data_IF_761764668048
#
_entry.id   IF_761764668048
#
_cell.length_a   1.000
_cell.length_b   1.000
_cell.length_c   1.000
_cell.angle_alpha   90.00
_cell.angle_beta   90.00
_cell.angle_gamma   90.00
#
_symmetry.space_group_name_H-M   'P 1'
#
loop_
_entity.id
_entity.type
_entity.pdbx_description
1 polymer ?
#
# COMPACT_ATOMS: atom_id res chain seq x y z
N UNK A 1 18.07 31.81 -16.37
CA UNK A 1 17.33 31.50 -15.46
C UNK A 1 18.42 30.67 -14.98
N UNK A 2 18.35 30.77 -13.58
CA UNK A 2 19.03 30.35 -12.71
C UNK A 2 18.97 28.78 -12.27
N UNK A 3 19.33 27.19 -13.14
CA UNK A 3 18.81 26.28 -12.86
C UNK A 3 19.39 26.01 -11.11
N UNK A 4 18.34 25.73 -10.06
CA UNK A 4 19.11 25.61 -8.39
C UNK A 4 19.30 23.92 -9.20
N UNK A 5 20.29 23.57 -8.30
CA UNK A 5 20.86 22.18 -8.57
C UNK A 5 19.74 21.42 -7.69
N UNK A 6 19.63 20.15 -8.75
CA UNK A 6 18.72 18.73 -7.90
C UNK A 6 19.23 18.18 -7.52
N UNK A 7 18.36 17.48 -6.52
CA UNK A 7 18.90 16.51 -5.60
C UNK A 7 19.81 15.47 -6.24
N UNK A 8 20.50 14.85 -5.74
CA UNK A 8 21.39 13.92 -6.13
C UNK A 8 21.18 12.45 -6.44
N UNK A 9 19.79 12.16 -5.51
CA UNK A 9 19.29 11.10 -6.01
C UNK A 9 18.29 10.73 -7.36
N UNK A 10 18.89 9.87 -7.56
CA UNK A 10 18.05 8.89 -9.00
C UNK A 10 16.71 9.46 -9.20
N UNK A 11 16.51 10.47 -9.83
CA UNK A 11 14.77 10.98 -10.44
C UNK A 11 14.12 11.79 -9.29
N UNK A 12 14.70 11.97 -8.69
CA UNK A 12 14.40 13.42 -7.73
C UNK A 12 14.47 14.67 -7.86
N UNK A 13 13.47 15.84 -8.82
CA UNK A 13 13.74 16.49 -9.40
C UNK A 13 13.66 17.93 -8.51
N UNK A 14 13.96 17.34 -6.99
CA UNK A 14 13.33 18.70 -6.20
C UNK A 14 14.81 19.44 -5.71
N UNK A 15 14.71 20.62 -5.40
CA UNK A 15 16.08 21.64 -5.43
C UNK A 15 16.86 21.12 -4.03
N UNK A 16 18.25 20.93 -4.03
CA UNK A 16 18.82 20.71 -3.00
C UNK A 16 18.74 22.01 -1.87
N UNK A 17 19.16 21.37 -0.92
CA UNK A 17 18.96 22.64 0.33
C UNK A 17 20.49 23.01 0.00
N UNK A 18 20.72 24.43 1.02
CA UNK A 18 22.03 25.19 0.64
C UNK A 18 22.70 24.24 0.82
N UNK A 19 24.10 24.46 0.36
CA UNK A 19 25.28 23.89 0.57
C UNK A 19 24.89 22.52 0.60
N UNK A 20 24.16 21.46 0.06
CA UNK A 20 24.11 20.19 0.60
C UNK A 20 23.84 19.72 -1.09
N UNK A 21 24.19 18.23 -1.11
CA UNK A 21 23.49 17.71 -2.73
C UNK A 21 22.24 17.10 -2.14
N UNK A 22 21.65 17.09 -1.51
CA UNK A 22 20.49 16.31 -1.05
C UNK A 22 19.51 17.23 -1.15
N UNK A 23 17.79 17.06 -1.38
CA UNK A 23 16.76 17.96 -1.04
C UNK A 23 16.37 17.85 0.51
N UNK A 24 15.62 18.48 0.61
CA UNK A 24 14.88 18.40 2.02
C UNK A 24 14.52 17.10 2.65
N UNK A 25 13.56 16.32 1.95
CA UNK A 25 13.32 15.10 1.89
C UNK A 25 14.19 13.95 1.91
N UNK A 26 15.42 14.17 1.30
CA UNK A 26 16.47 12.91 1.50
C UNK A 26 17.44 13.44 2.32
N UNK A 27 17.44 14.40 3.03
CA UNK A 27 18.61 14.91 3.72
C UNK A 27 18.88 13.90 4.56
N UNK A 28 18.61 13.00 5.20
CA UNK A 28 18.84 12.06 6.50
C UNK A 28 18.68 10.61 5.41
N UNK A 29 18.78 10.73 4.02
CA UNK A 29 18.87 9.16 3.23
C UNK A 29 20.46 8.87 3.13
N UNK A 30 20.73 7.48 3.04
CA UNK A 30 22.03 7.56 2.96
C UNK A 30 22.17 6.94 1.42
N UNK A 31 23.51 7.69 1.19
CA UNK A 31 23.74 7.54 -0.67
C UNK A 31 24.60 6.18 -0.90
N UNK A 32 24.75 5.37 -1.64
CA UNK A 32 25.11 4.15 -1.96
C UNK A 32 26.27 4.41 -1.80
N UNK A 33 27.49 3.79 -1.45
CA UNK A 33 29.29 3.81 -1.57
C UNK A 33 29.36 3.50 -2.52
N UNK A 34 29.21 3.28 -3.31
CA UNK A 34 30.10 3.02 -5.27
C UNK A 34 29.89 3.97 -4.98
N UNK A 35 30.89 4.86 -5.95
CA UNK A 35 31.12 6.05 -6.55
C UNK A 35 30.02 6.12 -7.32
N UNK A 36 29.96 7.85 -7.72
CA UNK A 36 28.80 8.23 -8.18
C UNK A 36 27.47 7.84 -8.47
N UNK A 37 27.24 6.51 -7.12
CA UNK A 37 25.95 5.99 -7.08
C UNK A 37 24.73 7.09 -6.46
N UNK A 38 23.87 7.14 -7.36
CA UNK A 38 22.64 8.01 -6.97
C UNK A 38 21.03 7.22 -6.59
N UNK A 39 21.98 5.98 -5.94
CA UNK A 39 20.81 4.90 -5.26
C UNK A 39 20.78 5.43 -3.78
N UNK A 40 19.53 5.37 -3.14
CA UNK A 40 19.43 4.73 -1.38
C UNK A 40 20.10 3.70 -1.72
N UNK A 41 20.93 3.40 0.27
CA UNK A 41 21.22 2.71 0.56
C UNK A 41 20.30 1.56 1.18
N UNK A 42 20.25 0.11 1.24
CA UNK A 42 19.80 -0.51 1.63
C UNK A 42 19.92 -1.05 2.92
N UNK A 43 21.43 -1.77 2.62
CA UNK A 43 21.96 -2.69 3.82
C UNK A 43 23.49 -2.25 3.10
N UNK A 44 24.34 -2.42 4.38
CA UNK A 44 25.65 -2.38 4.45
C UNK A 44 26.29 -0.89 3.63
N UNK A 45 25.93 0.02 3.55
CA UNK A 45 25.91 1.10 2.62
C UNK A 45 25.52 0.92 1.44
N UNK A 46 25.20 -0.22 0.58
CA UNK A 46 25.48 -0.19 -0.67
C UNK A 46 23.48 -0.55 -1.21
N UNK A 47 23.47 0.13 -2.30
CA UNK A 47 22.17 -0.04 -3.09
C UNK A 47 21.47 -1.42 -2.94
N UNK A 48 20.55 -1.91 -3.74
CA UNK A 48 19.86 -2.83 -4.17
C UNK A 48 21.32 -3.55 -5.25
N UNK A 49 21.14 -2.33 -6.05
CA UNK A 49 22.21 -3.25 -7.42
C UNK A 49 23.72 -3.51 -7.58
N UNK A 50 23.97 -2.63 -5.97
CA UNK A 50 25.43 -2.83 -5.44
C UNK A 50 25.44 -3.74 -4.04
N UNK A 51 24.63 -5.06 -4.62
CA UNK A 51 24.84 -5.69 -2.95
C UNK A 51 24.70 -5.34 -2.18
N UNK A 52 23.30 -4.17 -1.84
CA UNK A 52 22.88 -4.26 -0.52
C UNK A 52 21.89 -5.37 -0.22
N UNK A 53 21.32 -5.85 -1.05
CA UNK A 53 19.96 -7.02 -1.01
C UNK A 53 20.90 -8.10 -1.86
N UNK A 54 20.54 -9.67 -0.61
CA UNK A 54 21.24 -11.05 -1.61
C UNK A 54 20.57 -11.19 -3.10
N UNK A 55 21.34 -11.71 -3.39
CA UNK A 55 20.62 -12.88 -4.57
C UNK A 55 20.51 -13.62 -4.01
N UNK A 56 19.70 -14.36 -5.46
CA UNK A 56 19.05 -15.68 -5.44
C UNK A 56 19.79 -16.64 -5.32
N UNK A 57 20.34 -17.82 -4.28
CA UNK A 57 20.83 -19.10 -4.56
C UNK A 57 20.88 -20.28 -5.51
N UNK A 58 19.91 -20.18 -6.25
CA UNK A 58 19.88 -21.06 -6.89
C UNK A 58 20.85 -20.99 -8.62
N UNK A 59 21.33 -21.52 -9.05
CA UNK A 59 22.35 -21.30 -9.75
C UNK A 59 21.26 -20.84 -11.54
N UNK A 60 22.57 -19.90 -12.26
CA UNK A 60 22.20 -19.06 -12.91
C UNK A 60 21.12 -18.09 -12.58
N UNK A 61 21.01 -17.87 -11.12
CA UNK A 61 19.97 -16.82 -10.83
C UNK A 61 20.28 -15.62 -10.26
N UNK A 62 20.77 -14.41 -11.06
CA UNK A 62 20.40 -12.97 -10.64
C UNK A 62 19.38 -12.74 -10.49
N UNK A 63 18.38 -12.97 -9.63
CA UNK A 63 17.13 -12.28 -8.75
C UNK A 63 17.59 -12.37 -7.30
N UNK A 64 16.52 -11.14 -7.10
CA UNK A 64 16.76 -10.54 -5.60
C UNK A 64 16.14 -11.76 -4.77
N UNK A 65 16.77 -11.73 -3.84
CA UNK A 65 16.12 -12.88 -2.33
C UNK A 65 14.79 -12.47 -2.17
N UNK A 66 13.61 -13.22 -1.77
CA UNK A 66 12.40 -12.78 -1.19
C UNK A 66 12.33 -13.56 -0.04
N UNK A 67 12.56 -14.83 0.03
CA UNK A 67 11.90 -15.66 0.90
C UNK A 67 13.92 -16.86 1.47
N UNK A 68 14.06 -16.78 2.48
CA UNK A 68 15.46 -16.82 3.28
C UNK A 68 16.69 -16.77 1.87
N UNK A 69 16.91 -17.70 1.12
CA UNK A 69 18.10 -17.73 0.52
C UNK A 69 17.82 -17.82 -1.06
N UNK A 70 16.07 -17.34 -1.22
CA UNK A 70 15.80 -17.69 -2.68
C UNK A 70 14.72 -16.56 -3.23
N UNK A 71 14.82 -16.55 -4.78
CA UNK A 71 13.60 -15.38 -5.10
C UNK A 71 12.18 -15.97 -4.95
N UNK A 72 11.76 -14.80 -5.52
CA UNK A 72 9.99 -15.58 -5.37
C UNK A 72 9.70 -16.55 -6.52
N UNK A 73 10.65 -17.09 -7.17
CA UNK A 73 10.59 -18.20 -8.33
C UNK A 73 11.26 -19.27 -7.88
N UNK A 74 12.02 -19.25 -6.89
CA UNK A 74 12.90 -20.37 -6.69
C UNK A 74 12.19 -20.84 -4.91
N UNK A 75 11.78 -19.46 -4.24
CA UNK A 75 11.58 -19.54 -2.73
C UNK A 75 10.26 -19.80 -2.47
N UNK A 76 9.29 -19.93 -3.61
CA UNK A 76 8.00 -20.32 -3.54
C UNK A 76 8.25 -22.05 -4.15
N UNK A 77 8.03 -22.63 -2.93
CA UNK A 77 8.20 -23.44 -3.51
C UNK A 77 7.25 -24.85 -4.31
N UNK A 78 7.62 -25.97 -5.04
CA UNK A 78 6.47 -26.33 -6.25
C UNK A 78 5.82 -26.63 -5.46
N UNK A 79 4.46 -26.11 -4.51
CA UNK A 79 3.39 -26.21 -4.38
C UNK A 79 2.20 -25.46 -4.49
N UNK A 80 2.53 -25.18 -5.94
CA UNK A 80 1.16 -24.69 -6.71
C UNK A 80 0.58 -25.94 -7.20
N UNK A 81 -0.35 -25.93 -6.65
CA UNK A 81 -1.30 -27.16 -7.10
C UNK A 81 -1.72 -26.54 -8.59
N UNK A 82 -2.30 -27.57 -9.22
CA UNK A 82 -2.98 -27.58 -10.42
C UNK A 82 -5.05 -27.15 -10.01
N UNK A 83 -5.20 -26.80 -10.66
CA UNK A 83 -6.66 -26.72 -10.91
C UNK A 83 -7.26 -28.24 -10.30
N UNK A 84 -8.25 -27.91 -9.61
CA UNK A 84 -9.30 -29.91 -9.88
C UNK A 84 -9.70 -30.24 -10.61
N UNK A 85 -9.97 -29.43 -11.48
CA UNK A 85 -11.13 -29.34 -12.56
C UNK A 85 -10.60 -30.16 -13.52
N UNK A 86 -10.76 -31.32 -14.27
CA UNK A 86 -10.55 -32.43 -15.00
C UNK A 86 -10.09 -32.02 -16.04
N UNK A 87 -8.63 -32.14 -16.90
CA UNK A 87 -8.49 -31.59 -18.24
C UNK A 87 -7.74 -30.05 -17.42
N UNK A 88 -7.67 -29.76 -16.58
CA UNK A 88 -7.46 -28.23 -16.36
C UNK A 88 -5.78 -27.84 -16.73
N UNK A 89 -5.12 -27.73 -16.98
CA UNK A 89 -3.53 -26.94 -16.34
C UNK A 89 -3.21 -25.74 -16.15
N UNK A 90 -3.98 -25.14 -15.51
CA UNK A 90 -3.57 -24.26 -14.85
C UNK A 90 -3.62 -23.80 -13.38
N UNK A 91 -3.21 -23.18 -12.83
CA UNK A 91 -2.75 -23.22 -11.21
C UNK A 91 -3.74 -22.87 -10.36
N UNK A 92 -4.01 -23.52 -9.64
CA UNK A 92 -5.04 -23.31 -8.17
C UNK A 92 -4.54 -22.03 -7.54
N UNK A 93 -5.58 -21.16 -7.65
CA UNK A 93 -5.62 -20.05 -6.46
C UNK A 93 -5.74 -20.34 -4.84
N UNK A 94 -7.22 -20.14 -5.15
CA UNK A 94 -8.49 -20.52 -3.43
C UNK A 94 -9.18 -21.71 -3.92
N UNK A 95 -9.40 -22.35 -3.07
CA UNK A 95 -10.24 -23.75 -3.05
C UNK A 95 -9.71 -24.57 -4.19
N UNK A 96 -8.26 -25.07 -4.42
CA UNK A 96 -7.54 -25.85 -5.55
C UNK A 96 -8.43 -25.70 -6.65
N UNK A 97 -8.66 -24.16 -6.99
CA UNK A 97 -9.33 -23.87 -8.58
C UNK A 97 -8.64 -22.79 -9.49
N UNK A 98 -8.44 -22.84 -10.69
CA UNK A 98 -7.98 -21.36 -10.81
C UNK A 98 -8.77 -20.52 -10.97
N UNK A 99 -8.77 -19.71 -11.78
CA UNK A 99 -9.67 -18.14 -11.41
C UNK A 99 -10.87 -18.71 -12.59
N UNK A 100 -10.71 -19.43 -13.36
CA UNK A 100 -11.97 -19.65 -14.69
C UNK A 100 -13.01 -20.61 -13.94
N UNK A 101 -11.93 -21.63 -12.79
CA UNK A 101 -12.97 -22.58 -12.39
C UNK A 101 -13.24 -21.80 -10.91
N UNK A 102 -13.54 -20.55 -10.72
CA UNK A 102 -13.78 -20.29 -9.18
C UNK A 102 -13.06 -20.03 -8.18
N UNK A 103 -11.45 -20.23 -8.48
CA UNK A 103 -10.73 -19.76 -7.72
C UNK A 103 -10.16 -18.64 -7.80
N UNK A 104 -10.55 -17.22 -8.42
CA UNK A 104 -10.67 -16.17 -8.10
C UNK A 104 -12.06 -15.79 -7.59
N UNK A 105 -11.48 -14.52 -6.45
CA UNK A 105 -12.38 -13.79 -5.64
C UNK A 105 -13.15 -12.90 -6.90
N UNK A 106 -14.33 -13.10 -6.98
CA UNK A 106 -15.44 -11.91 -6.84
C UNK A 106 -15.48 -10.34 -5.96
N UNK A 107 -15.60 -9.26 -6.93
CA UNK A 107 -15.37 -8.30 -6.41
C UNK A 107 -16.82 -8.42 -5.24
N UNK A 108 -16.66 -7.57 -3.92
CA UNK A 108 -17.74 -7.83 -2.78
C UNK A 108 -18.71 -7.12 -3.54
N UNK A 109 -18.64 -6.06 -3.94
CA UNK A 109 -20.05 -4.99 -4.10
C UNK A 109 -20.98 -6.13 -4.70
N UNK A 110 -22.43 -5.94 -4.65
CA UNK A 110 -23.21 -6.46 -5.25
C UNK A 110 -23.50 -5.99 -6.57
N UNK A 111 -24.12 -6.74 -7.32
CA UNK A 111 -23.99 -6.43 -9.25
C UNK A 111 -23.26 -6.62 -9.69
N UNK A 112 -21.67 -6.48 -8.71
CA UNK A 112 -20.21 -6.34 -9.81
C UNK A 112 -19.89 -7.84 -9.74
N UNK A 113 -19.58 -8.40 -11.26
CA UNK A 113 -19.72 -10.08 -11.57
C UNK A 113 -17.68 -10.04 -11.89
N UNK A 114 -16.96 -8.66 -11.88
CA UNK A 114 -15.51 -8.79 -11.96
C UNK A 114 -14.94 -9.37 -10.66
N UNK A 115 -13.25 -9.45 -11.28
CA UNK A 115 -12.71 -10.24 -10.26
C UNK A 115 -12.19 -9.01 -9.14
N UNK A 116 -12.20 -9.06 -7.94
CA UNK A 116 -11.35 -8.73 -7.07
C UNK A 116 -9.64 -8.85 -7.26
N UNK A 117 -9.07 -7.69 -7.03
CA UNK A 117 -7.87 -7.24 -7.58
C UNK A 117 -7.09 -6.98 -5.75
N UNK A 118 -8.01 -6.10 -4.74
CA UNK A 118 -7.02 -6.02 -3.49
C UNK A 118 -8.12 -6.12 -2.18
N UNK A 119 -8.38 -5.99 -1.45
CA UNK A 119 -9.37 -6.35 -0.49
C UNK A 119 -10.56 -6.96 -0.70
N UNK A 120 -10.72 -7.66 -1.70
CA UNK A 120 -12.11 -8.42 -1.97
C UNK A 120 -12.84 -7.61 -2.68
N UNK A 121 -12.01 -6.29 -3.57
CA UNK A 121 -12.68 -5.51 -4.58
C UNK A 121 -12.15 -5.37 -5.55
N UNK A 122 -12.57 -5.34 -6.90
CA UNK A 122 -11.80 -4.67 -8.10
C UNK A 122 -11.21 -3.59 -8.39
N UNK A 123 -10.35 -3.65 -9.14
CA UNK A 123 -9.53 -1.90 -9.35
C UNK A 123 -11.11 -0.68 -9.42
N UNK A 124 -12.04 -0.90 -10.03
CA UNK A 124 -13.25 0.09 -10.30
C UNK A 124 -13.42 0.15 -8.76
N UNK A 125 -13.47 -0.52 -7.59
CA UNK A 125 -13.98 -0.83 -6.30
C UNK A 125 -13.26 -0.92 -5.19
N UNK A 126 -11.83 -0.54 -5.59
CA UNK A 126 -11.04 -0.83 -4.27
C UNK A 126 -10.82 0.21 -3.41
N UNK A 127 -11.43 1.62 -3.66
CA UNK A 127 -12.07 2.62 -2.56
C UNK A 127 -13.63 2.81 -2.24
N UNK A 128 -13.96 1.36 -2.25
CA UNK A 128 -15.47 1.39 -1.36
C UNK A 128 -15.07 0.76 0.11
N UNK A 129 -14.23 0.43 0.05
CA UNK A 129 -12.98 0.31 1.83
C UNK A 129 -13.56 1.06 2.86
N UNK A 130 -13.41 2.54 2.34
CA UNK A 130 -13.82 4.23 2.97
C UNK A 130 -14.91 4.64 2.88
N UNK A 131 -16.16 3.86 2.38
CA UNK A 131 -17.59 4.33 3.39
C UNK A 131 -17.91 3.16 4.01
N UNK A 132 -18.28 3.30 5.00
CA UNK A 132 -19.81 2.08 5.68
C UNK A 132 -20.71 2.28 4.36
N UNK A 133 -21.00 2.11 3.12
CA UNK A 133 -22.59 2.13 3.03
C UNK A 133 -23.70 1.85 4.18
N UNK A 134 -24.40 2.74 4.35
CA UNK A 134 -25.53 2.68 5.37
C UNK A 134 -26.57 1.76 4.31
N UNK A 135 -26.65 0.54 4.71
CA UNK A 135 -27.71 -0.12 4.57
C UNK A 135 -28.99 0.96 4.96
N UNK A 136 -29.20 1.10 4.15
CA UNK A 136 -31.12 2.06 4.13
C UNK A 136 -31.81 1.14 3.04
N UNK A 137 -32.30 0.17 3.40
CA UNK A 137 -33.57 -0.31 2.78
C UNK A 137 -34.03 -1.48 2.97
N UNK A 138 -34.73 -1.03 4.34
CA UNK A 138 -35.93 -1.83 5.12
C UNK A 138 -36.54 -1.20 6.11
N UNK A 139 -37.69 -1.21 6.28
CA UNK A 139 -38.78 -0.77 7.63
C UNK A 139 -38.38 0.22 8.18
N UNK A 140 -39.57 1.47 7.72
CA UNK A 140 -39.94 2.62 8.45
C UNK A 140 -40.50 2.25 10.16
N UNK A 141 -40.45 3.05 11.32
CA UNK A 141 -41.00 3.27 12.21
C UNK A 141 -40.34 2.29 13.52
N UNK A 142 -39.99 2.54 14.26
CA UNK A 142 -40.30 2.65 15.82
C UNK A 142 -39.42 3.31 17.04
N UNK A 143 -40.07 4.13 17.55
CA UNK A 143 -38.90 4.78 18.57
C UNK A 143 -38.68 5.91 18.99
N UNK A 144 -39.67 7.13 18.89
CA UNK A 144 -39.99 8.55 19.98
C UNK A 144 -38.95 7.74 21.65
N UNK A 145 -38.80 8.63 21.64
CA UNK A 145 -37.93 8.74 23.40
C UNK A 145 -36.53 8.37 23.92
N UNK A 146 -35.67 9.25 23.43
CA UNK A 146 -34.80 9.91 24.54
C UNK A 146 -33.90 10.92 24.28
N UNK A 147 -34.28 12.41 24.45
CA UNK A 147 -33.48 13.28 24.37
C UNK A 147 -34.11 13.98 25.37
N UNK A 148 -34.33 13.67 26.45
CA UNK A 148 -34.13 14.47 28.02
C UNK A 148 -33.07 14.01 28.69
N UNK A 149 -31.86 14.21 28.63
CA UNK A 149 -30.73 14.27 29.74
C UNK A 149 -29.34 15.49 29.21
N UNK A 150 -29.27 16.22 29.74
CA UNK A 150 -27.86 16.59 30.01
C UNK A 150 -27.41 17.78 28.95
N UNK A 151 -28.35 19.36 28.81
CA UNK A 151 -27.66 20.06 28.61
C UNK A 151 -27.90 21.01 29.51
N UNK A 152 -26.92 20.97 30.73
CA UNK A 152 -26.57 21.66 31.85
C UNK A 152 -25.00 22.74 31.83
N UNK A 153 -25.03 23.74 31.50
CA UNK A 153 -24.23 24.73 31.97
C UNK A 153 -22.81 25.00 31.07
N UNK A 154 -22.39 25.92 30.53
CA UNK A 154 -22.16 27.20 30.74
C UNK A 154 -20.30 26.72 30.33
N UNK A 155 -19.87 27.63 29.09
CA UNK A 155 -19.55 29.27 29.92
C UNK A 155 -19.06 30.19 28.58
N UNK A 156 -19.70 30.92 27.96
CA UNK A 156 -19.00 32.27 27.74
C UNK A 156 -19.94 33.12 26.90
N UNK A 157 -19.88 34.46 27.78
CA UNK A 157 -20.74 35.33 27.33
C UNK A 157 -19.99 36.67 27.55
N UNK A 158 -19.54 37.54 26.20
CA UNK A 158 -18.64 38.83 26.48
C UNK A 158 -19.22 40.37 26.43
N UNK A 159 -18.90 41.24 27.18
CA UNK A 159 -19.13 42.55 26.81
C UNK A 159 -19.93 43.01 27.96
N UNK A 160 -18.79 43.96 28.93
CA UNK A 160 -19.01 44.99 29.10
C UNK A 160 -20.10 46.27 29.51
N UNK A 161 -19.89 47.41 29.81
CA UNK A 161 -19.34 48.03 30.66
C UNK A 161 -19.79 48.40 32.18
N UNK A 162 -19.32 49.86 32.51
CA UNK A 162 -20.07 50.38 33.87
C UNK A 162 -20.06 49.79 34.95
N UNK A 163 -18.95 50.62 36.02
CA UNK A 163 -18.46 50.86 37.89
C UNK A 163 -19.89 51.58 38.24
N UNK A 164 -19.54 51.20 39.40
CA UNK A 164 -19.14 52.48 40.64
C UNK A 164 -17.74 51.74 41.20
#
# INVERSE_FOLDING_TARGET
>A
MFHLPTCYFKGCARPTVEGAIKCEFHKQRSICLVQDCRNQVFARNLCVRHGGKKTCVYEGCHQNVRLGNLCGKHGAGSTRKLCVEDGCTKFAQTKQRCSAHGGGQRCKLPGCSTHARRGGFCTRHTNQVTRPSLRVAATANIALDKFAAYSKMNLHALLNPDSP
#
